data_IF_050191172677
#
_entry.id   IF_050191172677
#
_cell.length_a   1.000
_cell.length_b   1.000
_cell.length_c   1.000
_cell.angle_alpha   90.00
_cell.angle_beta   90.00
_cell.angle_gamma   90.00
#
_symmetry.space_group_name_H-M   'P 1'
#
loop_
_entity.id
_entity.type
_entity.pdbx_description
1 polymer ?
#
# COMPACT_ATOMS: atom_id res chain seq x y z
N UNK A 1 -4.98 8.96 -21.14
CA UNK A 1 -5.60 7.86 -20.99
C UNK A 1 -7.02 7.63 -21.49
N UNK A 2 -7.50 6.18 -22.00
CA UNK A 2 -8.84 5.80 -22.68
C UNK A 2 -10.02 5.49 -21.06
N UNK A 3 -10.82 5.99 -21.21
CA UNK A 3 -11.86 5.03 -20.66
C UNK A 3 -12.60 4.21 -21.70
N UNK A 4 -13.09 2.57 -21.42
CA UNK A 4 -13.47 2.06 -21.68
C UNK A 4 -14.64 1.20 -20.41
N UNK A 5 -16.36 1.35 -21.00
CA UNK A 5 -16.83 0.79 -20.48
C UNK A 5 -16.87 -0.55 -20.24
N UNK A 6 -16.80 -1.01 -19.02
CA UNK A 6 -16.95 -2.70 -18.17
C UNK A 6 -18.04 -3.05 -17.83
N UNK A 7 -19.06 -4.08 -18.47
CA UNK A 7 -20.37 -4.09 -17.78
C UNK A 7 -19.92 -5.42 -17.19
N UNK A 8 -20.02 -5.43 -16.21
CA UNK A 8 -20.19 -6.92 -14.81
C UNK A 8 -21.16 -7.05 -14.27
N UNK A 9 -22.42 -6.53 -15.17
CA UNK A 9 -24.16 -6.95 -14.62
C UNK A 9 -24.47 -8.23 -14.34
N UNK A 10 -23.42 -9.45 -14.76
CA UNK A 10 -23.62 -10.76 -15.15
C UNK A 10 -22.75 -11.18 -13.73
N UNK A 11 -22.23 -10.29 -13.28
CA UNK A 11 -21.43 -11.13 -11.85
C UNK A 11 -22.00 -10.52 -10.39
N UNK A 12 -22.31 -11.88 -9.82
CA UNK A 12 -23.39 -12.05 -8.80
C UNK A 12 -22.59 -11.75 -7.37
N UNK A 13 -21.50 -12.38 -6.99
CA UNK A 13 -21.16 -12.37 -6.26
C UNK A 13 -19.19 -12.46 -6.41
N UNK A 14 -18.39 -11.80 -5.86
CA UNK A 14 -17.07 -12.19 -6.31
C UNK A 14 -16.69 -12.15 -4.77
N UNK A 15 -15.62 -13.24 -4.46
CA UNK A 15 -15.01 -13.59 -3.38
C UNK A 15 -12.99 -13.45 -3.55
N UNK A 16 -12.29 -13.95 -2.87
CA UNK A 16 -11.00 -14.21 -2.64
C UNK A 16 -10.66 -15.06 -1.65
N UNK A 17 -10.17 -16.34 -2.14
CA UNK A 17 -9.00 -17.46 -1.68
C UNK A 17 -7.87 -17.63 -2.12
N UNK A 18 -6.52 -17.59 -0.84
CA UNK A 18 -5.38 -18.44 -1.59
C UNK A 18 -5.22 -17.96 -3.24
N UNK A 19 -5.08 -16.64 -2.86
CA UNK A 19 -4.57 -15.96 -4.42
C UNK A 19 -5.32 -16.10 -5.47
N UNK A 20 -6.07 -16.07 -4.99
CA UNK A 20 -6.93 -16.56 -6.31
C UNK A 20 -8.94 -15.56 -6.21
N UNK A 21 -9.02 -14.72 -7.08
CA UNK A 21 -10.50 -14.40 -7.31
C UNK A 21 -11.39 -15.24 -7.60
N UNK A 22 -12.52 -15.48 -6.86
CA UNK A 22 -13.37 -16.53 -7.32
C UNK A 22 -14.79 -15.43 -8.17
N UNK A 23 -15.34 -16.04 -9.03
CA UNK A 23 -16.41 -14.93 -9.88
C UNK A 23 -17.76 -15.84 -9.73
N UNK A 24 -18.56 -15.30 -9.19
CA UNK A 24 -19.79 -16.01 -9.54
C UNK A 24 -20.69 -15.57 -10.61
N UNK A 25 -20.85 -15.91 -11.76
CA UNK A 25 -21.53 -15.84 -13.04
C UNK A 25 -23.00 -15.92 -13.41
N UNK A 26 -24.07 -15.52 -13.72
CA UNK A 26 -25.24 -15.57 -13.94
C UNK A 26 -24.87 -15.93 -15.67
N UNK A 27 -25.58 -17.32 -15.70
CA UNK A 27 -25.33 -17.59 -17.38
C UNK A 27 -27.17 -17.58 -18.18
N UNK A 28 -28.30 -17.18 -17.01
CA UNK A 28 -29.18 -17.03 -17.46
C UNK A 28 -29.80 -18.46 -17.13
N UNK A 29 -29.57 -19.41 -17.27
CA UNK A 29 -30.09 -20.97 -16.65
C UNK A 29 -29.20 -21.46 -15.99
N UNK A 30 -28.01 -21.10 -15.78
CA UNK A 30 -27.12 -21.81 -14.33
C UNK A 30 -26.23 -20.51 -14.32
N UNK A 31 -25.43 -21.23 -12.65
CA UNK A 31 -24.60 -19.87 -12.19
C UNK A 31 -23.55 -20.70 -12.35
N UNK A 32 -22.55 -20.39 -13.01
CA UNK A 32 -21.14 -20.81 -13.30
C UNK A 32 -20.18 -19.66 -11.99
N UNK A 33 -19.12 -20.68 -11.74
CA UNK A 33 -18.33 -20.46 -10.45
C UNK A 33 -16.55 -20.53 -11.15
N UNK A 34 -15.85 -19.02 -11.39
CA UNK A 34 -14.67 -19.28 -11.77
C UNK A 34 -13.91 -18.76 -10.83
N UNK A 35 -12.63 -18.83 -11.19
CA UNK A 35 -11.50 -18.50 -10.51
C UNK A 35 -10.13 -17.99 -11.32
N UNK A 36 -9.76 -16.75 -11.23
CA UNK A 36 -8.89 -16.28 -11.76
C UNK A 36 -7.50 -15.80 -10.73
N UNK A 37 -6.61 -15.98 -11.27
CA UNK A 37 -5.05 -15.90 -10.29
C UNK A 37 -5.55 -14.36 -9.88
N UNK A 38 -4.75 -13.56 -8.67
CA UNK A 38 -5.63 -12.23 -8.38
C UNK A 38 -4.85 -11.83 -7.25
N UNK A 39 -3.87 -11.13 -6.72
CA UNK A 39 -3.41 -10.83 -5.50
C UNK A 39 -4.52 -10.12 -4.65
N UNK A 40 -4.79 -10.34 -3.44
CA UNK A 40 -5.94 -9.98 -2.26
C UNK A 40 -6.13 -8.62 -2.48
N UNK A 41 -5.06 -7.43 -2.86
CA UNK A 41 -5.52 -6.19 -3.33
C UNK A 41 -5.97 -5.98 -4.10
N UNK A 42 -6.78 -6.50 -4.81
CA UNK A 42 -7.63 -6.43 -6.09
C UNK A 42 -8.83 -7.08 -5.58
N UNK A 43 -9.12 -7.68 -4.70
CA UNK A 43 -10.59 -7.75 -4.17
C UNK A 43 -10.77 -7.01 -3.46
N UNK A 44 -9.95 -6.22 -2.50
CA UNK A 44 -9.60 -4.63 -1.58
C UNK A 44 -10.44 -3.84 -3.00
N UNK A 45 -9.90 -3.14 -3.65
CA UNK A 45 -10.27 -2.28 -4.78
C UNK A 45 -11.30 -2.52 -5.19
N UNK A 46 -12.09 -3.73 -6.07
CA UNK A 46 -13.19 -4.23 -6.44
C UNK A 46 -14.30 -3.80 -5.53
N UNK A 47 -14.02 -4.00 -3.68
CA UNK A 47 -14.81 -3.70 -2.92
C UNK A 47 -14.59 -2.20 -2.77
N UNK A 48 -14.05 -1.52 -2.92
CA UNK A 48 -13.93 -0.12 -3.27
C UNK A 48 -14.83 0.39 -3.75
N UNK A 49 -14.43 0.19 -5.27
CA UNK A 49 -14.88 0.31 -6.43
C UNK A 49 -16.55 0.41 -6.02
N UNK A 50 -16.92 -0.74 -5.68
CA UNK A 50 -18.04 -1.22 -5.77
C UNK A 50 -18.97 -0.39 -4.55
N UNK A 51 -18.56 0.46 -3.03
CA UNK A 51 -19.25 1.13 -2.47
C UNK A 51 -18.69 2.20 -2.53
N UNK A 52 -18.32 3.01 -3.64
CA UNK A 52 -18.35 4.25 -4.58
C UNK A 52 -19.13 4.40 -4.99
N UNK A 53 -19.84 3.06 -6.42
CA UNK A 53 -20.59 2.74 -7.04
C UNK A 53 -22.09 2.93 -5.88
N UNK A 54 -22.01 1.98 -5.59
CA UNK A 54 -23.76 1.44 -4.66
C UNK A 54 -23.66 2.68 -3.46
N UNK A 55 -22.72 3.39 -3.18
CA UNK A 55 -22.88 4.50 -1.52
C UNK A 55 -22.47 5.79 -2.71
N UNK A 56 -22.93 6.42 -3.37
CA UNK A 56 -23.02 7.67 -3.73
C UNK A 56 -22.38 8.55 -2.58
N UNK A 57 -21.89 9.69 -2.30
CA UNK A 57 -21.47 10.64 -1.06
C UNK A 57 -22.46 11.66 -0.91
N UNK A 58 -23.40 11.57 -0.04
CA UNK A 58 -24.50 12.14 0.31
C UNK A 58 -23.72 13.59 0.48
N UNK A 59 -24.03 14.83 -0.46
CA UNK A 59 -23.35 15.85 -0.46
C UNK A 59 -23.55 16.77 1.12
N UNK A 60 -24.62 16.15 1.63
CA UNK A 60 -24.37 16.75 3.13
C UNK A 60 -23.60 16.09 4.08
N UNK A 61 -23.12 15.43 3.43
CA UNK A 61 -21.99 14.41 4.67
C UNK A 61 -20.41 14.53 4.01
N UNK A 62 -19.30 15.56 4.48
CA UNK A 62 -18.29 15.69 4.51
C UNK A 62 -17.37 14.89 5.80
N UNK A 63 -18.26 13.63 6.29
CA UNK A 63 -17.50 13.31 6.98
C UNK A 63 -17.37 11.68 6.82
N UNK A 64 -16.84 11.24 5.30
CA UNK A 64 -16.73 9.78 4.99
C UNK A 64 -15.26 9.78 4.57
N UNK A 65 -14.05 10.38 4.88
CA UNK A 65 -12.84 10.72 4.78
C UNK A 65 -12.42 9.97 6.57
N UNK A 66 -13.25 8.88 7.28
CA UNK A 66 -12.91 8.20 8.42
C UNK A 66 -12.62 6.67 7.75
N UNK A 67 -11.24 6.97 6.85
CA UNK A 67 -11.15 5.72 6.03
C UNK A 67 -10.71 5.71 7.73
N UNK A 68 -11.39 3.95 8.22
CA UNK A 68 -10.69 3.11 9.57
C UNK A 68 -9.51 2.87 8.93
N UNK A 69 -8.39 3.18 9.49
CA UNK A 69 -6.70 3.18 9.53
C UNK A 69 -6.29 1.65 10.04
N UNK A 70 -7.49 1.11 10.49
CA UNK A 70 -6.86 -0.36 11.85
C UNK A 70 -7.03 -1.31 11.13
N UNK A 71 -7.08 -1.28 9.53
CA UNK A 71 -6.85 -3.30 8.78
C UNK A 71 -5.59 -2.59 8.16
N UNK A 72 -4.78 -1.76 7.88
CA UNK A 72 -3.27 -1.61 7.09
C UNK A 72 -2.56 -2.93 8.57
N UNK A 73 -2.81 -3.64 9.05
CA UNK A 73 -1.67 -4.18 9.24
C UNK A 73 -0.97 -4.53 8.39
N UNK A 74 0.27 -3.50 7.80
CA UNK A 74 1.23 -4.38 7.20
C UNK A 74 1.98 -5.47 7.82
N UNK A 75 2.29 -6.08 7.68
CA UNK A 75 3.78 -7.60 8.66
C UNK A 75 5.56 -6.49 8.08
N UNK A 76 5.65 -5.18 7.86
CA UNK A 76 6.91 -4.78 7.64
C UNK A 76 7.15 -4.20 8.67
N UNK A 77 7.93 -4.92 10.48
CA UNK A 77 8.06 -4.15 11.04
C UNK A 77 9.47 -3.40 10.78
N UNK A 78 9.96 -2.16 10.27
CA UNK A 78 10.69 -1.15 10.13
C UNK A 78 10.94 -0.27 10.82
N UNK A 79 11.83 -0.23 11.47
CA UNK A 79 12.08 0.63 12.67
C UNK A 79 12.19 1.94 13.08
N UNK A 80 11.52 2.84 11.48
CA UNK A 80 11.76 3.94 11.02
C UNK A 80 10.03 4.74 11.08
N UNK A 81 8.85 4.20 11.24
CA UNK A 81 7.32 4.44 11.01
C UNK A 81 7.51 6.31 11.37
N UNK A 82 6.86 7.01 10.50
CA UNK A 82 6.79 8.25 10.90
C UNK A 82 6.01 8.43 12.49
N UNK A 83 6.54 8.95 13.11
CA UNK A 83 5.24 9.62 14.49
C UNK A 83 4.05 9.86 13.80
N UNK A 84 3.80 11.18 13.24
CA UNK A 84 2.83 11.60 12.75
C UNK A 84 2.62 11.61 10.92
N UNK A 85 1.25 10.90 10.49
CA UNK A 85 1.19 11.39 9.24
C UNK A 85 0.16 12.41 8.88
N UNK A 86 0.18 13.38 7.81
CA UNK A 86 -1.02 14.05 7.57
C UNK A 86 -1.28 14.27 6.74
N UNK A 87 -2.35 14.05 5.39
CA UNK A 87 -2.76 14.50 4.33
C UNK A 87 -3.78 15.26 4.03
N UNK A 88 -3.66 16.28 3.47
CA UNK A 88 -4.58 17.02 2.93
C UNK A 88 -4.92 17.38 1.67
N UNK A 89 -5.79 17.38 1.38
CA UNK A 89 -6.27 17.86 -0.13
C UNK A 89 -6.99 18.52 -1.17
N UNK A 90 -6.80 19.83 -1.69
CA UNK A 90 -7.35 20.91 -2.15
C UNK A 90 -8.04 20.64 -3.81
N UNK A 91 -9.22 21.08 -3.78
CA UNK A 91 -9.84 20.52 -5.33
C UNK A 91 -10.10 22.09 -5.81
N UNK A 92 -9.74 22.09 -6.71
CA UNK A 92 -10.24 23.71 -7.04
C UNK A 92 -11.00 23.31 -9.15
N UNK A 93 -12.07 23.97 -9.40
CA UNK A 93 -12.62 23.65 -10.39
C UNK A 93 -12.56 25.20 -11.75
N UNK A 94 -11.78 24.87 -12.40
CA UNK A 94 -11.71 25.75 -14.07
C UNK A 94 -12.90 25.72 -14.73
N UNK A 95 -14.04 26.50 -14.24
CA UNK A 95 -15.30 26.13 -15.36
C UNK A 95 -14.88 26.66 -16.56
N UNK A 96 -14.39 27.62 -16.95
CA UNK A 96 -14.06 28.25 -18.07
C UNK A 96 -13.15 26.93 -19.09
N UNK A 97 -12.00 26.47 -18.34
CA UNK A 97 -11.39 25.84 -18.94
C UNK A 97 -11.70 24.47 -19.00
N UNK A 98 -12.85 23.71 -18.09
CA UNK A 98 -13.34 22.13 -18.13
C UNK A 98 -12.27 21.11 -17.22
N UNK A 99 -11.34 22.23 -16.64
CA UNK A 99 -10.05 21.35 -16.16
C UNK A 99 -10.70 21.20 -14.19
N UNK A 100 -10.14 20.23 -13.86
CA UNK A 100 -10.17 19.57 -12.51
C UNK A 100 -8.94 20.10 -11.80
N UNK A 101 -8.28 20.70 -11.16
CA UNK A 101 -7.05 20.25 -10.19
C UNK A 101 -7.15 20.30 -9.03
N UNK A 102 -6.40 19.18 -8.68
CA UNK A 102 -6.49 18.36 -7.58
C UNK A 102 -5.42 18.74 -6.77
N UNK A 103 -4.61 18.92 -5.97
CA UNK A 103 -3.76 19.44 -5.45
C UNK A 103 -3.91 18.28 -3.85
N UNK A 104 -2.43 17.38 -3.68
CA UNK A 104 -2.48 16.55 -2.72
C UNK A 104 -1.25 16.35 -2.10
N UNK A 105 -1.17 17.08 -0.30
CA UNK A 105 0.00 17.67 0.23
C UNK A 105 0.41 15.88 1.34
N UNK A 106 1.43 15.44 1.13
CA UNK A 106 1.26 14.53 2.56
C UNK A 106 2.55 15.37 3.55
N UNK A 107 2.39 14.98 5.03
CA UNK A 107 2.97 15.60 5.47
C UNK A 107 3.95 14.64 6.41
N UNK A 108 4.71 14.07 6.46
CA UNK A 108 5.34 13.24 7.47
C UNK A 108 6.32 13.87 8.45
N UNK A 109 6.36 13.29 9.82
CA UNK A 109 7.01 13.66 11.15
C UNK A 109 7.64 12.68 12.14
N UNK A 110 8.78 12.72 12.28
CA UNK A 110 9.99 11.52 12.54
C UNK A 110 10.34 12.33 13.58
N UNK A 111 10.04 11.67 14.78
CA UNK A 111 10.61 11.78 16.23
C UNK A 111 11.94 10.92 16.01
N UNK A 112 13.24 11.72 16.15
CA UNK A 112 14.27 10.60 16.68
C UNK A 112 14.50 10.62 18.38
N UNK A 113 14.18 9.65 19.10
CA UNK A 113 14.85 9.37 20.23
C UNK A 113 16.64 9.29 20.64
N UNK A 114 17.36 10.43 20.65
CA UNK A 114 18.34 10.43 21.13
C UNK A 114 18.89 8.59 22.03
N UNK A 115 19.06 8.28 20.72
CA UNK A 115 20.10 6.52 21.43
C UNK A 115 21.23 7.03 22.40
N UNK A 116 20.56 7.40 23.97
CA UNK A 116 21.85 7.00 24.86
C UNK A 116 22.89 5.87 24.72
N UNK A 117 23.82 5.79 24.30
CA UNK A 117 24.84 5.23 24.48
C UNK A 117 25.04 3.67 23.60
N UNK A 118 25.76 3.88 22.73
CA UNK A 118 26.88 3.11 21.85
C UNK A 118 27.80 3.51 22.43
N UNK A 119 28.14 2.06 23.10
CA UNK A 119 30.02 1.86 23.89
C UNK A 119 30.84 1.08 22.22
N UNK A 120 31.16 1.85 21.53
CA UNK A 120 32.15 1.40 20.26
C UNK A 120 32.95 0.63 21.26
N UNK A 121 32.69 -1.01 21.61
CA UNK A 121 33.87 -1.97 22.04
C UNK A 121 34.61 -2.42 20.73
N UNK A 122 36.19 -1.59 20.57
CA UNK A 122 36.54 -1.63 19.71
C UNK A 122 37.91 -3.47 20.16
N UNK A 123 36.99 -4.22 19.33
CA UNK A 123 37.63 -5.84 19.20
C UNK A 123 38.99 -5.30 18.69
N UNK A 124 39.89 -5.70 19.75
CA UNK A 124 41.05 -5.54 19.45
C UNK A 124 41.12 -6.81 18.19
N UNK A 125 41.83 -6.11 17.11
CA UNK A 125 42.15 -6.62 15.70
C UNK A 125 43.12 -6.44 14.80
N UNK A 126 44.20 -6.39 16.03
CA UNK A 126 45.83 -6.44 15.45
C UNK A 126 46.59 -7.32 16.40
N UNK A 127 46.80 -8.80 15.81
CA UNK A 127 47.88 -8.94 14.80
C UNK A 127 48.23 -10.29 14.69
N UNK A 128 47.72 -11.41 13.69
CA UNK A 128 48.44 -12.36 13.96
C UNK A 128 48.71 -12.05 12.61
N UNK A 129 49.86 -11.81 12.81
CA UNK A 129 51.18 -12.30 11.74
C UNK A 129 51.76 -13.37 11.62
N UNK A 130 51.39 -13.96 10.64
CA UNK A 130 52.47 -15.96 10.35
C UNK A 130 53.83 -15.63 9.87
N UNK A 131 54.74 -15.97 10.91
CA UNK A 131 55.83 -16.23 10.02
C UNK A 131 56.19 -16.75 8.88
N UNK A 132 56.31 -15.77 7.51
CA UNK A 132 57.00 -16.43 6.57
C UNK A 132 58.09 -15.57 6.29
N UNK A 133 59.33 -16.49 6.52
CA UNK A 133 60.94 -16.61 5.95
C UNK A 133 61.38 -15.69 5.47
N UNK A 134 62.81 -15.57 5.46
CA UNK A 134 63.98 -15.38 4.83
C UNK A 134 65.44 -16.17 5.10
N UNK A 135 65.36 -17.36 4.15
CA UNK A 135 66.90 -17.24 4.01
C UNK A 135 67.78 -15.99 3.54
N UNK A 136 68.56 -15.83 3.91
CA UNK A 136 70.07 -15.63 3.62
C UNK A 136 71.41 -16.09 4.17
N UNK A 137 72.05 -16.99 3.58
CA UNK A 137 73.11 -17.41 2.81
C UNK A 137 74.65 -16.50 3.55
N UNK A 138 75.28 -16.63 4.73
CA UNK A 138 76.91 -17.15 4.14
C UNK A 138 77.48 -17.40 5.12
#
# INVERSE_FOLDING_TARGET
MKLSKIDLSKIIAVNHNQDKLGLLIDRGSEVEYLEVPAPKVAYQGLNQVANLANNPPSLADNSLLALDHSTLSNPLNTTHQPSSVSYSASIEIDENKKVLKVELTCQLEYSLEELDDYEEEYDDFEDYFYDEEEEEIC
#
